data_IF_837349969830
#
_entry.id   IF_837349969830
#
_cell.length_a   1.000
_cell.length_b   1.000
_cell.length_c   1.000
_cell.angle_alpha   90.00
_cell.angle_beta   90.00
_cell.angle_gamma   90.00
#
_symmetry.space_group_name_H-M   'P 1'
#
loop_
_entity.id
_entity.type
_entity.pdbx_description
1 polymer ?
#
# COMPACT_ATOMS: atom_id res chain seq x y z
N UNK A 1 -22.32 -1.81 5.21
CA UNK A 1 -22.30 -0.16 4.41
C UNK A 1 -22.85 0.92 5.39
N UNK A 2 -23.87 0.82 6.10
CA UNK A 2 -23.93 2.11 6.95
C UNK A 2 -23.41 2.59 8.46
N UNK A 3 -22.62 2.10 8.91
CA UNK A 3 -21.97 1.85 9.96
C UNK A 3 -20.76 2.64 9.51
N UNK A 4 -19.92 2.26 8.51
CA UNK A 4 -18.96 3.00 7.95
C UNK A 4 -19.19 4.55 7.37
N UNK A 5 -20.54 4.47 6.58
CA UNK A 5 -21.00 6.03 6.18
C UNK A 5 -21.31 7.01 7.42
N UNK A 6 -21.54 6.41 8.41
CA UNK A 6 -21.92 7.15 9.76
C UNK A 6 -20.57 7.48 10.03
N UNK A 7 -19.78 6.56 10.55
CA UNK A 7 -18.13 7.22 11.33
C UNK A 7 -17.37 7.99 10.02
N UNK A 8 -17.46 8.05 8.95
CA UNK A 8 -16.98 8.82 8.20
C UNK A 8 -17.57 10.51 8.54
N UNK A 9 -18.55 10.48 8.32
CA UNK A 9 -19.73 11.76 8.61
C UNK A 9 -19.34 12.22 9.97
N UNK A 10 -18.93 11.46 10.99
CA UNK A 10 -18.77 11.81 11.99
C UNK A 10 -17.13 12.58 12.46
N UNK A 11 -16.32 11.95 11.53
CA UNK A 11 -14.84 12.43 11.07
C UNK A 11 -15.02 13.50 10.30
N UNK A 12 -16.28 14.27 9.52
CA UNK A 12 -15.83 15.07 8.77
C UNK A 12 -16.32 16.36 9.49
N UNK A 13 -14.98 17.13 9.79
CA UNK A 13 -14.63 18.67 10.67
C UNK A 13 -15.12 19.82 9.29
N UNK A 14 -15.23 19.87 8.72
CA UNK A 14 -15.75 20.99 7.23
C UNK A 14 -17.09 21.77 7.50
N UNK A 15 -16.90 22.63 8.31
CA UNK A 15 -18.41 23.59 8.31
C UNK A 15 -18.43 24.42 7.43
N UNK A 16 -19.63 24.48 6.61
CA UNK A 16 -20.73 25.43 6.17
C UNK A 16 -21.18 26.65 6.77
N UNK A 17 -21.61 27.83 6.47
CA UNK A 17 -22.48 29.05 6.52
C UNK A 17 -23.69 29.32 6.05
N UNK A 18 -24.08 28.55 5.14
CA UNK A 18 -25.27 28.38 4.45
C UNK A 18 -26.46 28.26 5.20
N UNK A 19 -26.43 28.23 6.69
CA UNK A 19 -27.64 27.58 7.63
C UNK A 19 -28.74 27.16 6.81
N UNK A 20 -30.04 27.53 7.19
CA UNK A 20 -31.05 27.22 6.30
C UNK A 20 -31.48 27.70 4.99
N UNK A 21 -30.28 28.09 4.22
CA UNK A 21 -30.50 28.28 2.66
C UNK A 21 -29.39 27.00 2.16
N UNK A 22 -30.18 25.98 1.29
CA UNK A 22 -29.46 24.86 0.77
C UNK A 22 -28.42 25.77 -0.22
N UNK A 23 -27.16 24.48 -0.39
CA UNK A 23 -26.19 25.64 -1.82
C UNK A 23 -26.70 25.90 -2.92
N UNK A 24 -28.17 24.90 -3.33
CA UNK A 24 -28.26 26.21 -4.72
C UNK A 24 -29.03 26.93 -4.92
N UNK A 25 -29.56 27.40 -3.29
CA UNK A 25 -29.93 28.56 -2.93
C UNK A 25 -29.28 29.73 -2.79
N UNK A 26 -28.19 29.12 -2.38
CA UNK A 26 -26.74 29.93 -2.26
C UNK A 26 -26.00 30.58 -3.56
N UNK A 27 -25.99 29.72 -4.15
CA UNK A 27 -25.86 29.84 -5.71
C UNK A 27 -26.86 30.85 -6.81
N UNK A 28 -27.86 30.44 -6.35
CA UNK A 28 -28.72 31.42 -6.92
C UNK A 28 -28.75 32.74 -6.78
N UNK A 29 -28.91 33.19 -5.21
CA UNK A 29 -28.88 34.36 -4.62
C UNK A 29 -27.29 34.85 -4.80
N UNK A 30 -26.54 34.34 -5.21
CA UNK A 30 -24.94 34.74 -5.63
C UNK A 30 -25.07 35.33 -7.26
N UNK A 31 -25.87 34.39 -7.79
CA UNK A 31 -26.03 34.66 -9.42
C UNK A 31 -27.02 36.02 -9.27
N UNK A 32 -27.79 36.16 -8.52
CA UNK A 32 -28.64 37.10 -8.42
C UNK A 32 -27.94 38.34 -8.53
N UNK A 33 -26.89 38.65 -7.08
CA UNK A 33 -26.03 39.63 -7.21
C UNK A 33 -25.01 39.86 -8.18
N UNK A 34 -24.54 39.06 -8.68
CA UNK A 34 -23.19 38.65 -9.29
C UNK A 34 -23.13 39.13 -10.80
N UNK A 35 -24.46 38.32 -11.27
CA UNK A 35 -25.10 38.05 -12.36
C UNK A 35 -24.41 36.81 -13.52
N UNK A 36 -23.29 36.74 -12.25
CA UNK A 36 -22.38 34.92 -12.79
C UNK A 36 -23.02 33.90 -12.26
N UNK A 37 -22.81 32.70 -13.00
CA UNK A 37 -22.90 31.62 -12.67
C UNK A 37 -21.62 31.22 -11.26
N UNK A 38 -21.79 31.16 -10.00
CA UNK A 38 -20.50 30.68 -9.97
C UNK A 38 -20.10 29.63 -9.64
N UNK A 39 -18.96 29.46 -10.15
CA UNK A 39 -18.19 28.10 -9.96
C UNK A 39 -18.08 27.41 -8.82
N UNK A 40 -17.53 25.83 -8.85
CA UNK A 40 -17.83 25.06 -7.69
C UNK A 40 -16.73 25.49 -6.78
N UNK A 41 -15.66 25.81 -6.74
CA UNK A 41 -14.79 26.91 -6.31
C UNK A 41 -15.36 28.11 -5.40
N UNK A 42 -15.85 28.98 -6.47
CA UNK A 42 -16.48 30.03 -5.78
C UNK A 42 -17.58 29.26 -4.77
N UNK A 43 -18.71 28.90 -5.18
CA UNK A 43 -19.50 28.18 -4.14
C UNK A 43 -19.23 27.68 -3.04
N UNK A 44 -17.87 26.95 -3.05
CA UNK A 44 -16.99 26.32 -1.98
C UNK A 44 -16.81 27.54 -0.81
N UNK A 45 -16.29 28.73 -1.37
CA UNK A 45 -15.89 29.90 -0.59
C UNK A 45 -16.88 30.51 -0.47
N UNK A 46 -18.04 30.83 -0.75
CA UNK A 46 -19.22 31.70 -0.07
C UNK A 46 -19.92 30.69 0.91
N UNK A 47 -19.63 29.51 0.45
CA UNK A 47 -20.49 28.64 1.70
C UNK A 47 -19.45 28.50 2.92
N UNK A 48 -18.72 28.59 2.93
CA UNK A 48 -16.92 28.02 3.63
C UNK A 48 -16.30 29.08 4.48
N UNK A 49 -16.57 30.03 3.95
CA UNK A 49 -15.76 31.76 4.01
C UNK A 49 -16.64 32.28 4.73
N UNK A 50 -16.14 33.56 5.58
CA UNK A 50 -17.23 34.39 6.16
C UNK A 50 -16.97 35.81 5.67
N UNK A 51 -17.53 36.72 6.17
CA UNK A 51 -17.35 38.38 5.16
C UNK A 51 -16.25 38.68 5.68
N UNK A 52 -15.50 38.30 6.27
CA UNK A 52 -14.08 38.98 6.46
C UNK A 52 -12.99 38.06 5.70
N UNK A 53 -13.18 36.89 5.16
CA UNK A 53 -12.38 36.28 4.01
C UNK A 53 -11.99 35.36 4.79
N UNK A 54 -12.18 34.96 6.18
CA UNK A 54 -11.63 33.89 7.02
C UNK A 54 -12.88 32.99 6.65
N UNK A 55 -11.78 31.05 6.89
CA UNK A 55 -12.70 30.27 6.99
C UNK A 55 -13.57 29.56 8.46
N UNK A 56 -14.55 29.33 8.63
CA UNK A 56 -15.20 29.43 9.49
C UNK A 56 -14.21 28.47 11.05
N UNK A 57 -13.36 27.33 10.68
CA UNK A 57 -12.14 26.77 11.30
C UNK A 57 -11.13 26.31 10.55
N UNK A 58 -10.22 25.76 11.39
CA UNK A 58 -9.07 25.38 10.35
C UNK A 58 -8.71 24.23 9.56
N UNK A 59 -9.94 22.92 9.88
CA UNK A 59 -10.29 22.12 8.46
C UNK A 59 -10.67 22.86 7.79
N UNK A 60 -11.62 23.67 7.71
CA UNK A 60 -12.14 24.30 6.36
C UNK A 60 -11.23 25.16 5.81
N UNK A 61 -10.44 25.94 6.58
CA UNK A 61 -9.51 26.61 6.00
C UNK A 61 -8.48 25.45 5.12
N UNK A 62 -7.81 24.60 5.53
CA UNK A 62 -7.01 23.90 4.92
C UNK A 62 -7.64 23.13 3.68
N UNK A 63 -9.40 23.13 3.93
CA UNK A 63 -10.08 22.51 2.74
C UNK A 63 -10.10 23.81 1.66
N UNK A 64 -9.56 24.95 1.75
CA UNK A 64 -9.63 26.21 1.01
C UNK A 64 -8.81 26.06 -0.34
N UNK A 65 -7.54 25.71 -0.09
CA UNK A 65 -5.88 25.63 -0.74
C UNK A 65 -6.76 24.90 -1.87
N UNK A 66 -7.35 25.46 -2.69
CA UNK A 66 -7.80 24.66 -4.25
C UNK A 66 -6.87 25.42 -4.86
N UNK A 67 -6.32 25.18 -6.09
CA UNK A 67 -5.58 25.92 -7.31
C UNK A 67 -6.54 26.19 -8.22
N UNK A 68 -6.96 26.58 -9.54
CA UNK A 68 -7.46 26.75 -10.28
C UNK A 68 -8.60 25.95 -10.55
N UNK A 69 -9.90 25.82 -10.87
CA UNK A 69 -11.10 25.37 -11.16
C UNK A 69 -10.42 24.51 -13.06
N UNK A 70 -10.61 23.44 -12.79
CA UNK A 70 -10.50 22.58 -14.80
C UNK A 70 -11.65 21.92 -14.49
N UNK A 71 -12.24 22.16 -15.74
CA UNK A 71 -13.66 21.15 -16.23
C UNK A 71 -13.18 20.39 -16.43
N UNK A 72 -13.87 19.27 -16.24
CA UNK A 72 -14.06 17.39 -16.53
C UNK A 72 -13.49 16.83 -15.36
N UNK A 73 -12.72 17.51 -14.36
CA UNK A 73 -11.86 16.70 -13.03
C UNK A 73 -12.91 17.09 -11.81
N UNK A 74 -13.60 15.61 -11.54
CA UNK A 74 -14.18 16.03 -10.14
C UNK A 74 -13.22 15.75 -9.26
N UNK A 75 -12.63 17.06 -8.56
CA UNK A 75 -11.87 17.44 -7.64
C UNK A 75 -12.65 16.79 -6.28
N UNK A 76 -12.51 15.39 -6.07
CA UNK A 76 -13.53 15.04 -4.12
C UNK A 76 -12.44 16.08 -3.10
N UNK A 77 -13.12 17.09 -2.36
CA UNK A 77 -12.63 17.86 -1.56
C UNK A 77 -11.49 17.39 -0.78
N UNK A 78 -10.57 18.47 -0.58
CA UNK A 78 -9.05 18.18 0.15
C UNK A 78 -8.12 17.42 -0.21
N UNK A 79 -6.45 17.98 -0.07
CA UNK A 79 -5.85 17.18 0.24
C UNK A 79 -5.36 16.47 1.40
N UNK A 80 -5.22 15.03 1.26
CA UNK A 80 -4.36 14.43 1.87
C UNK A 80 -5.11 12.62 2.07
N UNK A 81 -6.64 12.53 2.12
CA UNK A 81 -6.94 11.41 2.12
C UNK A 81 -7.51 11.05 0.77
N UNK A 82 -6.60 9.82 0.04
CA UNK A 82 -6.71 9.68 -1.49
C UNK A 82 -8.49 8.57 -1.40
N UNK A 83 -9.33 8.92 -1.85
CA UNK A 83 -10.41 7.58 -1.92
C UNK A 83 -9.96 6.37 -1.40
N UNK A 84 -8.85 5.77 -2.06
CA UNK A 84 -8.25 4.32 -1.50
C UNK A 84 -7.68 4.19 -0.21
N UNK A 85 -7.50 5.15 0.85
CA UNK A 85 -7.03 5.36 2.60
C UNK A 85 -8.55 5.03 3.26
N UNK A 86 -9.60 5.39 2.45
CA UNK A 86 -11.08 5.31 3.77
C UNK A 86 -11.68 4.47 3.13
N UNK A 87 -12.13 4.04 2.22
CA UNK A 87 -12.96 3.07 1.13
C UNK A 87 -11.79 2.21 0.77
N UNK A 88 -11.04 1.96 0.62
CA UNK A 88 -10.10 0.87 0.13
C UNK A 88 -10.21 1.15 -1.43
N UNK A 89 -9.61 0.94 -2.54
CA UNK A 89 -9.38 0.32 -3.65
C UNK A 89 -10.36 -0.65 -4.04
N UNK A 90 -11.84 -0.39 -4.15
CA UNK A 90 -12.92 -1.16 -4.90
C UNK A 90 -12.30 -1.36 -6.11
N UNK A 91 -11.25 -1.37 -6.35
CA UNK A 91 -10.81 -1.87 -8.22
C UNK A 91 -11.07 -3.28 -8.01
N UNK A 92 -11.72 -4.02 -9.37
CA UNK A 92 -11.75 -5.31 -9.39
C UNK A 92 -9.92 -5.95 -9.47
N UNK A 93 -9.20 -4.82 -10.24
CA UNK A 93 -8.21 -5.01 -10.69
C UNK A 93 -6.86 -5.05 -9.32
N UNK A 94 -7.14 -4.38 -8.38
CA UNK A 94 -6.64 -4.52 -7.19
C UNK A 94 -6.94 -5.10 -6.25
N UNK A 95 -7.88 -6.05 -6.58
CA UNK A 95 -8.59 -7.49 -5.85
C UNK A 95 -7.39 -8.23 -6.46
N UNK A 96 -7.66 -8.34 -7.06
CA UNK A 96 -6.70 -9.71 -8.40
C UNK A 96 -5.47 -9.05 -8.39
N UNK A 97 -4.71 -8.10 -7.56
CA UNK A 97 -3.35 -8.00 -8.29
C UNK A 97 -3.26 -8.49 -6.63
N UNK A 98 -3.91 -8.14 -5.73
CA UNK A 98 -3.43 -8.61 -3.73
C UNK A 98 -3.86 -10.23 -4.02
N UNK A 99 -4.37 -10.71 -4.59
CA UNK A 99 -4.53 -12.08 -4.40
C UNK A 99 -3.21 -12.53 -5.00
N UNK A 100 -3.60 -12.11 -6.15
CA UNK A 100 -1.30 -12.37 -7.52
C UNK A 100 -0.57 -12.05 -6.35
N UNK A 101 -0.65 -11.34 -5.80
CA UNK A 101 0.60 -10.81 -4.63
C UNK A 101 0.49 -12.23 -4.04
N UNK A 102 -0.18 -12.76 -2.73
CA UNK A 102 -0.42 -13.58 -2.06
C UNK A 102 -0.12 -14.82 -2.38
N UNK A 103 -0.55 -15.32 -3.58
CA UNK A 103 -0.57 -16.36 -4.39
C UNK A 103 0.91 -16.47 -4.54
N UNK A 104 2.05 -14.99 -4.83
CA UNK A 104 3.60 -15.60 -5.47
C UNK A 104 4.16 -15.80 -4.24
N UNK A 105 3.76 -14.58 -2.96
CA UNK A 105 4.37 -15.54 -1.56
C UNK A 105 4.21 -16.26 -0.99
N UNK A 106 3.15 -16.93 -1.16
CA UNK A 106 3.05 -18.53 -1.15
C UNK A 106 3.98 -19.28 -1.87
N UNK A 107 3.96 -19.41 -3.22
CA UNK A 107 5.06 -20.35 -4.09
C UNK A 107 6.40 -19.38 -3.69
N UNK A 108 7.13 -17.93 -3.17
CA UNK A 108 8.06 -18.36 -3.01
C UNK A 108 8.58 -19.04 -1.91
N UNK A 109 7.52 -18.81 -0.52
CA UNK A 109 8.14 -19.41 0.26
C UNK A 109 8.02 -21.18 0.60
N UNK A 110 7.41 -21.76 -0.36
CA UNK A 110 6.98 -23.10 -0.63
C UNK A 110 8.10 -23.28 -1.52
N UNK A 111 8.73 -22.60 -2.55
CA UNK A 111 10.52 -23.07 -2.97
C UNK A 111 11.31 -22.82 -2.31
N UNK A 112 11.68 -21.66 -1.46
CA UNK A 112 12.51 -21.63 -0.89
C UNK A 112 12.61 -23.10 0.63
N UNK A 113 11.40 -23.25 1.01
CA UNK A 113 11.69 -24.40 1.70
C UNK A 113 12.18 -25.84 1.06
N UNK A 114 11.62 -26.12 -0.20
CA UNK A 114 12.36 -27.13 -0.97
C UNK A 114 13.37 -26.65 -1.15
N UNK A 115 14.61 -25.63 -1.36
CA UNK A 115 15.54 -25.46 -1.86
C UNK A 115 16.34 -26.25 -0.06
N UNK A 116 15.89 -25.65 0.86
CA UNK A 116 16.45 -25.73 2.04
C UNK A 116 16.52 -27.29 2.47
N UNK A 117 15.87 -27.61 1.80
CA UNK A 117 15.40 -29.38 1.71
C UNK A 117 16.40 -30.50 1.22
N UNK A 118 16.47 -29.25 0.07
CA UNK A 118 17.56 -29.96 -0.77
C UNK A 118 18.96 -30.03 -0.54
N UNK A 119 19.29 -28.41 0.11
CA UNK A 119 20.43 -28.62 0.70
C UNK A 119 20.72 -29.11 1.60
N UNK A 120 19.82 -29.77 2.44
CA UNK A 120 19.89 -30.45 4.15
C UNK A 120 20.68 -32.26 3.16
N UNK A 121 19.82 -33.01 2.57
CA UNK A 121 20.53 -34.06 1.44
C UNK A 121 21.79 -33.81 0.91
N UNK A 122 22.21 -33.02 0.39
CA UNK A 122 23.03 -32.24 0.12
C UNK A 122 24.50 -32.27 1.22
N UNK A 123 24.12 -31.87 1.96
CA UNK A 123 24.92 -32.14 3.09
C UNK A 123 25.31 -33.56 3.49
N UNK A 124 24.56 -34.44 3.76
CA UNK A 124 24.07 -35.79 3.81
C UNK A 124 25.01 -36.30 3.00
N UNK A 125 24.97 -36.37 1.97
CA UNK A 125 25.84 -36.64 0.87
C UNK A 125 27.17 -36.49 0.79
N UNK A 126 27.67 -35.18 0.77
CA UNK A 126 29.05 -34.90 1.28
C UNK A 126 29.32 -35.50 2.25
N UNK A 127 28.72 -35.79 3.61
CA UNK A 127 28.92 -35.86 4.63
C UNK A 127 29.47 -37.65 4.03
N UNK A 128 28.39 -38.32 3.57
CA UNK A 128 29.02 -39.79 3.15
C UNK A 128 30.25 -40.26 2.41
N UNK A 129 30.77 -38.92 1.18
CA UNK A 129 31.26 -39.01 0.59
C UNK A 129 32.99 -38.63 0.83
N UNK A 130 32.96 -38.19 2.46
CA UNK A 130 33.91 -37.50 3.10
C UNK A 130 34.36 -39.00 3.77
N UNK A 131 33.32 -39.65 4.68
CA UNK A 131 33.62 -40.71 5.31
C UNK A 131 34.16 -41.45 4.17
N UNK A 132 33.84 -42.15 3.35
CA UNK A 132 34.29 -42.74 1.91
C UNK A 132 35.29 -42.67 1.67
N UNK A 133 35.61 -40.97 1.50
CA UNK A 133 37.16 -41.10 0.83
C UNK A 133 38.48 -41.39 2.09
N UNK A 134 37.90 -41.03 3.29
CA UNK A 134 39.11 -40.96 4.50
C UNK A 134 38.75 -42.74 4.77
N UNK A 135 38.29 -43.42 4.24
CA UNK A 135 38.55 -44.84 4.79
C UNK A 135 39.30 -45.57 3.44
N UNK A 136 38.87 -44.87 2.15
CA UNK A 136 40.09 -44.88 1.09
C UNK A 136 41.20 -44.69 1.36
N UNK A 137 41.74 -43.71 2.27
CA UNK A 137 42.77 -43.25 2.34
C UNK A 137 43.82 -43.80 3.50
N UNK A 138 42.73 -44.75 4.51
CA UNK A 138 43.34 -45.56 5.44
C UNK A 138 43.63 -46.71 4.76
N UNK A 139 43.04 -47.24 3.78
CA UNK A 139 43.11 -48.25 3.01
C UNK A 139 44.51 -48.34 1.83
N UNK A 140 44.65 -47.29 1.61
CA UNK A 140 46.08 -47.06 0.62
C UNK A 140 47.12 -46.85 1.60
N UNK A 141 46.86 -46.12 2.74
CA UNK A 141 48.26 -46.25 3.70
C UNK A 141 48.43 -47.60 4.54
N UNK A 142 47.21 -48.13 4.50
CA UNK A 142 47.52 -49.42 5.13
C UNK A 142 48.40 -50.72 4.34
N UNK A 143 47.96 -50.57 2.88
CA UNK A 143 48.56 -51.48 1.50
C UNK A 143 50.33 -50.93 1.21
N UNK A 144 50.42 -49.58 1.45
CA UNK A 144 51.82 -48.72 1.24
C UNK A 144 52.55 -48.92 2.25
N UNK A 145 52.18 -49.28 3.43
CA UNK A 145 53.13 -49.75 4.82
C UNK A 145 53.47 -51.43 4.97
N UNK A 146 52.53 -52.14 4.51
CA UNK A 146 52.26 -53.86 3.77
C UNK A 146 53.48 -53.75 2.76
N UNK A 147 53.89 -52.98 1.63
CA UNK A 147 54.80 -53.01 0.40
C UNK A 147 56.08 -52.48 1.27
N UNK A 148 56.23 -51.56 1.92
CA UNK A 148 57.47 -51.03 1.94
C UNK A 148 57.93 -52.18 3.60
N UNK A 149 57.04 -52.83 4.41
CA UNK A 149 57.41 -53.72 4.87
C UNK A 149 58.03 -55.07 4.20
N UNK A 150 57.65 -55.31 2.84
CA UNK A 150 58.60 -56.42 2.09
C UNK A 150 59.47 -56.27 1.25
N UNK A 151 59.82 -54.63 1.32
CA UNK A 151 60.91 -54.29 0.65
C UNK A 151 62.38 -54.00 1.62
N UNK A 152 61.53 -54.28 3.20
CA UNK A 152 63.06 -53.84 4.31
C UNK A 152 63.32 -55.18 4.47
N UNK A 153 62.91 -56.67 4.24
CA UNK A 153 63.35 -57.95 4.32
C UNK A 153 63.98 -58.49 3.31
#
# INVERSE_FOLDING_TARGET
MFLKNKENRDKNDVIHTSCSKGFQQRSAGEKEKTSHNPSRIELFDITHVQGNGQAVNEPTQDALVFGPERQGRVRCYGARVTPTKLWGSYSSRMHDLKKRLHESEHKHLESKHKCLEADAELKEEVKHLKSMLEQQAIQMAELRRRFEEQEAS
#
